data_IF_779556279725
#
_entry.id   IF_779556279725
#
_cell.length_a   1.000
_cell.length_b   1.000
_cell.length_c   1.000
_cell.angle_alpha   90.00
_cell.angle_beta   90.00
_cell.angle_gamma   90.00
#
_symmetry.space_group_name_H-M   'P 1'
#
loop_
_entity.id
_entity.type
_entity.pdbx_description
1 polymer ?
#
# COMPACT_ATOMS: atom_id res chain seq x y z
N UNK A 1 -4.47 2.17 14.30
CA UNK A 1 -3.39 1.29 13.02
C UNK A 1 -3.99 1.77 11.98
N UNK A 2 -3.79 1.25 10.71
CA UNK A 2 -4.83 1.48 10.15
C UNK A 2 -4.39 0.15 8.44
N UNK A 3 -5.13 -0.07 7.76
CA UNK A 3 -4.61 -0.78 6.73
C UNK A 3 -4.68 -0.28 5.30
N UNK A 4 -3.67 0.12 4.90
CA UNK A 4 -3.99 1.00 3.31
C UNK A 4 -4.00 0.35 2.11
N UNK A 5 -4.46 -0.50 1.54
CA UNK A 5 -5.04 -1.32 0.20
C UNK A 5 -4.60 -0.99 -0.75
N UNK A 6 -3.47 -1.01 -1.46
CA UNK A 6 -3.40 -0.88 -2.71
C UNK A 6 -4.48 -1.29 -3.87
N UNK A 7 -5.33 -0.87 -4.80
CA UNK A 7 -6.69 -1.17 -6.08
C UNK A 7 -6.20 -3.07 -6.03
N UNK A 8 -5.07 -2.92 -6.87
CA UNK A 8 -4.51 -4.13 -7.07
C UNK A 8 -4.09 -4.83 -6.49
N UNK A 9 -3.65 -4.91 -4.81
CA UNK A 9 -3.39 -5.81 -4.62
C UNK A 9 -3.71 -7.46 -4.27
N UNK A 10 -2.92 -8.19 -4.42
CA UNK A 10 -3.45 -9.92 -4.98
C UNK A 10 -2.96 -10.02 -6.16
N UNK A 11 -4.46 -10.74 -6.62
CA UNK A 11 -4.55 -11.19 -7.46
C UNK A 11 -6.13 -11.42 -8.38
N UNK A 12 -7.15 -10.54 -7.37
CA UNK A 12 -8.02 -10.42 -7.93
C UNK A 12 -8.53 -9.20 -7.10
N UNK A 13 -9.70 -8.15 -8.01
CA UNK A 13 -10.12 -7.04 -7.89
C UNK A 13 -10.77 -7.36 -6.22
N UNK A 14 -10.25 -6.44 -4.98
CA UNK A 14 -10.94 -6.36 -3.96
C UNK A 14 -10.42 -7.66 -2.99
N UNK A 15 -9.04 -8.25 -3.70
CA UNK A 15 -8.73 -9.57 -3.01
C UNK A 15 -8.26 -9.03 -1.64
N UNK A 16 -7.49 -8.02 -0.73
CA UNK A 16 -7.12 -8.30 0.33
C UNK A 16 -8.44 -7.44 1.09
N UNK A 17 -9.01 -7.07 0.24
CA UNK A 17 -10.62 -6.85 1.59
C UNK A 17 -11.25 -8.00 2.03
N UNK A 18 -11.55 -8.85 1.09
CA UNK A 18 -12.36 -10.15 1.46
C UNK A 18 -11.21 -11.22 2.45
N UNK A 19 -9.79 -10.84 2.16
CA UNK A 19 -9.19 -11.96 3.37
C UNK A 19 -8.91 -11.11 4.91
N UNK A 20 -9.15 -9.46 4.70
CA UNK A 20 -9.39 -9.04 6.12
C UNK A 20 -10.29 -8.41 6.28
N UNK A 21 -11.70 -8.88 5.99
CA UNK A 21 -12.47 -9.23 6.44
C UNK A 21 -13.09 -10.59 7.02
N UNK A 22 -12.06 -11.39 6.28
CA UNK A 22 -12.66 -12.94 6.96
C UNK A 22 -11.49 -13.01 8.60
N UNK A 23 -10.25 -12.20 8.15
CA UNK A 23 -9.67 -11.87 9.48
C UNK A 23 -10.15 -11.30 10.71
N UNK A 24 -11.47 -10.66 10.30
CA UNK A 24 -12.36 -9.75 11.24
C UNK A 24 -11.62 -8.00 11.72
N UNK A 25 -11.04 -7.78 10.53
CA UNK A 25 -10.77 -6.42 10.64
C UNK A 25 -11.80 -5.30 10.34
N UNK A 26 -12.22 -4.59 11.25
CA UNK A 26 -13.33 -3.57 11.01
C UNK A 26 -12.73 -2.57 9.38
N UNK A 27 -13.63 -2.41 8.29
CA UNK A 27 -13.60 -2.03 7.14
C UNK A 27 -13.41 -0.01 7.62
N UNK A 28 -13.39 0.45 8.81
CA UNK A 28 -13.19 1.72 9.17
C UNK A 28 -11.58 1.88 9.48
N UNK A 29 -10.71 0.82 9.25
CA UNK A 29 -9.48 0.24 9.47
C UNK A 29 -8.78 0.35 8.26
N UNK A 30 -10.02 0.12 7.03
CA UNK A 30 -8.95 0.10 5.85
C UNK A 30 -9.01 1.36 4.70
N UNK A 31 -7.85 1.30 4.66
CA UNK A 31 -8.09 2.80 3.84
C UNK A 31 -7.81 2.75 2.07
N UNK A 32 -8.58 3.54 1.31
CA UNK A 32 -7.88 3.38 -0.34
C UNK A 32 -6.47 4.32 -0.50
N UNK A 33 -6.26 3.86 -1.95
CA UNK A 33 -4.86 4.65 -2.08
C UNK A 33 -5.08 5.84 -2.30
N UNK A 34 -5.84 6.80 -2.02
CA UNK A 34 -6.10 8.30 -2.30
C UNK A 34 -6.32 8.69 -0.74
N UNK A 35 -6.94 7.75 0.57
CA UNK A 35 -6.57 8.67 1.59
C UNK A 35 -5.67 8.06 2.65
N UNK A 36 -4.94 7.12 2.18
CA UNK A 36 -3.59 6.42 2.68
C UNK A 36 -2.15 7.53 2.45
N UNK A 37 -2.16 8.08 1.25
CA UNK A 37 -0.98 9.01 0.63
C UNK A 37 -0.24 9.69 1.17
N UNK A 38 -1.47 10.90 1.27
CA UNK A 38 -1.60 11.90 2.48
C UNK A 38 -1.15 11.70 4.08
N UNK A 39 -1.17 10.68 4.66
CA UNK A 39 -1.20 10.03 6.08
C UNK A 39 0.49 9.50 6.14
N UNK A 40 0.77 9.43 5.37
CA UNK A 40 2.51 8.45 5.36
C UNK A 40 3.51 9.54 6.12
N UNK A 41 3.42 11.00 5.39
CA UNK A 41 4.45 11.68 6.39
C UNK A 41 4.23 11.67 7.45
N UNK A 42 3.15 11.46 8.74
CA UNK A 42 2.71 11.28 9.71
C UNK A 42 2.54 10.02 10.47
N UNK A 43 2.96 9.21 9.25
CA UNK A 43 3.03 7.56 10.29
C UNK A 43 4.17 7.08 10.82
N UNK A 44 4.35 6.50 11.69
CA UNK A 44 6.04 6.86 13.21
C UNK A 44 6.54 5.69 12.07
N UNK A 45 5.87 4.56 11.77
CA UNK A 45 6.34 3.19 11.26
C UNK A 45 5.05 2.53 10.13
N UNK A 46 5.71 2.01 8.75
CA UNK A 46 4.94 1.46 7.80
C UNK A 46 5.68 0.08 7.86
N UNK A 47 4.76 -1.22 8.12
CA UNK A 47 4.90 -2.33 7.66
C UNK A 47 3.99 -2.92 6.53
N UNK A 48 4.89 -3.51 5.99
CA UNK A 48 4.83 -4.00 4.42
C UNK A 48 4.75 -5.74 4.49
N UNK A 49 3.88 -6.70 3.88
CA UNK A 49 4.01 -7.55 4.04
C UNK A 49 3.45 -8.50 2.71
N UNK A 50 4.71 -9.15 1.81
CA UNK A 50 4.06 -10.03 1.12
C UNK A 50 3.79 -8.84 -0.39
N UNK A 51 4.05 -7.54 -0.15
CA UNK A 51 4.11 -6.38 -1.51
C UNK A 51 4.95 -6.08 -2.12
N UNK A 52 5.29 -5.48 -3.40
CA UNK A 52 6.48 -5.06 -4.30
C UNK A 52 6.02 -4.57 -5.28
N UNK A 53 5.08 -4.54 -6.44
CA UNK A 53 5.59 -3.89 -7.14
C UNK A 53 4.63 -2.67 -6.88
N UNK A 54 3.22 -2.88 -5.70
CA UNK A 54 2.17 -1.83 -5.40
C UNK A 54 2.97 -0.54 -4.27
N UNK A 55 4.18 -0.99 -3.95
CA UNK A 55 5.37 -0.01 -3.37
C UNK A 55 6.46 0.68 -3.83
N UNK A 56 6.58 0.34 -5.49
CA UNK A 56 7.88 0.45 -5.82
C UNK A 56 7.84 1.82 -6.48
N UNK A 57 8.47 2.32 -5.99
CA UNK A 57 8.89 4.36 -6.21
C UNK A 57 9.10 4.35 -7.56
N UNK A 58 9.64 3.53 -8.15
CA UNK A 58 10.28 3.53 -9.81
C UNK A 58 8.53 3.88 -10.31
N UNK A 59 7.46 3.24 -9.74
CA UNK A 59 6.34 3.74 -10.74
C UNK A 59 6.34 5.54 -10.34
N UNK A 60 6.87 6.05 -9.98
CA UNK A 60 6.43 7.36 -9.78
C UNK A 60 7.65 8.16 -10.68
N UNK A 61 9.19 7.59 -10.24
CA UNK A 61 10.54 8.32 -10.32
C UNK A 61 10.86 8.36 -11.59
N UNK A 62 10.91 6.66 -12.01
CA UNK A 62 11.52 6.20 -13.37
C UNK A 62 10.84 5.36 -14.84
N UNK A 63 10.54 7.26 -16.12
CA UNK A 63 10.11 7.02 -17.13
C UNK A 63 10.67 5.50 -17.84
N UNK A 64 11.34 5.33 -17.41
CA UNK A 64 11.67 3.64 -18.21
C UNK A 64 11.52 2.78 -16.99
N UNK A 65 10.73 2.34 -16.28
CA UNK A 65 10.24 1.78 -15.66
C UNK A 65 9.12 0.86 -16.52
N UNK A 66 8.87 -0.33 -16.57
CA UNK A 66 7.65 -0.96 -16.85
C UNK A 66 6.03 -0.32 -15.68
N UNK A 67 6.65 0.05 -14.64
CA UNK A 67 5.57 0.46 -14.02
C UNK A 67 4.96 2.03 -13.96
N UNK A 68 6.29 2.56 -14.79
CA UNK A 68 6.02 4.12 -14.65
C UNK A 68 4.17 4.64 -14.96
N UNK A 69 3.69 5.55 -14.10
CA UNK A 69 2.39 5.69 -14.06
C UNK A 69 1.33 5.26 -13.56
N UNK A 70 1.84 3.72 -12.84
CA UNK A 70 1.05 3.51 -12.24
C UNK A 70 0.84 3.88 -10.50
N UNK A 71 0.08 4.15 -10.17
CA UNK A 71 -0.19 4.89 -8.64
C UNK A 71 0.51 3.46 -7.50
N UNK A 72 0.80 4.04 -6.63
CA UNK A 72 1.78 2.97 -6.09
C UNK A 72 1.02 3.57 -4.21
N UNK A 73 1.23 3.00 -3.03
CA UNK A 73 1.43 3.42 -1.86
C UNK A 73 2.58 4.05 -1.59
N UNK A 74 3.20 5.20 -1.26
CA UNK A 74 4.30 5.91 -0.95
C UNK A 74 5.02 6.09 0.36
N UNK A 75 4.94 4.84 0.25
CA UNK A 75 5.66 4.27 1.85
C UNK A 75 6.64 4.63 2.37
N UNK A 76 7.34 5.00 1.23
CA UNK A 76 9.43 6.21 1.16
C UNK A 76 9.13 7.20 1.50
N UNK A 77 7.46 7.84 2.06
CA UNK A 77 7.73 9.31 2.97
C UNK A 77 7.50 8.80 3.82
N UNK A 78 7.15 7.79 5.07
CA UNK A 78 7.78 7.63 6.26
C UNK A 78 8.12 7.56 6.95
N UNK A 79 8.90 7.96 8.19
CA UNK A 79 10.73 8.15 8.56
C UNK A 79 11.05 6.53 8.81
N UNK A 80 10.10 5.21 8.70
CA UNK A 80 10.68 3.86 8.69
C UNK A 80 9.65 3.22 8.12
N UNK A 81 10.28 2.32 7.19
CA UNK A 81 9.56 1.05 6.49
C UNK A 81 10.31 -0.12 7.13
N UNK A 82 9.30 -1.51 7.02
CA UNK A 82 9.67 -2.69 7.26
C UNK A 82 8.80 -3.46 6.41
N UNK A 83 10.35 -3.96 5.79
CA UNK A 83 9.77 -5.00 4.37
C UNK A 83 9.86 -5.99 4.88
N UNK A 84 8.59 -7.01 4.82
CA UNK A 84 8.63 -8.41 4.86
C UNK A 84 8.59 -8.86 3.83
N UNK A 85 9.26 -9.84 3.23
CA UNK A 85 9.20 -10.75 1.95
C UNK A 85 9.25 -12.42 2.08
#
# INVERSE_FOLDING_TARGET
MRFPIHPVAGRMPGHMNVLLAEAGIPYELIQDLEEANPEFPQVDVVLVIGANDVINPDARNNPGSPLYGMPILEIDRAPKTLVIK
#
